data_IF_688783973126
#
_entry.id   IF_688783973126
#
_cell.length_a   1.000
_cell.length_b   1.000
_cell.length_c   1.000
_cell.angle_alpha   90.00
_cell.angle_beta   90.00
_cell.angle_gamma   90.00
#
_symmetry.space_group_name_H-M   'P 1'
#
loop_
_entity.id
_entity.type
_entity.pdbx_description
1 polymer ?
#
# COMPACT_ATOMS: atom_id res chain seq x y z
N UNK A 1 -13.30 -17.01 -10.13
CA UNK A 1 -11.96 -16.94 -9.77
C UNK A 1 -11.52 -15.54 -9.83
N UNK A 2 -10.49 -15.14 -9.03
CA UNK A 2 -9.81 -13.83 -9.21
C UNK A 2 -8.80 -13.69 -10.16
N UNK A 3 -8.59 -12.37 -10.65
CA UNK A 3 -7.88 -12.27 -11.78
C UNK A 3 -6.36 -12.44 -11.63
N UNK A 4 -5.45 -12.36 -12.51
CA UNK A 4 -4.03 -12.10 -11.82
C UNK A 4 -3.83 -10.89 -11.66
N UNK A 5 -4.16 -9.84 -12.53
CA UNK A 5 -4.51 -8.31 -12.21
C UNK A 5 -4.84 -8.03 -10.67
N UNK A 6 -5.69 -8.27 -10.32
CA UNK A 6 -6.22 -8.31 -8.91
C UNK A 6 -5.67 -8.56 -7.51
N UNK A 7 -4.93 -10.08 -8.07
CA UNK A 7 -3.79 -10.45 -7.17
C UNK A 7 -2.01 -9.79 -7.14
N UNK A 8 -1.81 -9.32 -7.73
CA UNK A 8 -0.75 -8.27 -8.18
C UNK A 8 -1.23 -7.29 -7.13
N UNK A 9 -1.85 -6.37 -7.71
CA UNK A 9 -2.73 -5.05 -6.37
C UNK A 9 -2.47 -5.47 -4.94
N UNK A 10 -3.35 -6.69 -4.33
CA UNK A 10 -3.27 -7.16 -3.35
C UNK A 10 -2.31 -7.41 -3.08
N UNK A 11 -1.12 -7.87 -3.73
CA UNK A 11 -0.41 -7.91 -3.00
C UNK A 11 0.73 -7.30 -3.09
N UNK A 12 0.64 -6.25 -3.70
CA UNK A 12 1.11 -4.82 -3.68
C UNK A 12 1.08 -3.86 -2.43
N UNK A 13 -0.08 -3.78 -2.16
CA UNK A 13 -1.10 -3.30 -0.62
C UNK A 13 -0.71 -4.19 0.41
N UNK A 14 -0.63 -5.47 0.25
CA UNK A 14 0.16 -6.27 1.30
C UNK A 14 1.93 -6.05 1.70
N UNK A 15 2.42 -5.80 0.93
CA UNK A 15 3.73 -5.12 1.16
C UNK A 15 4.20 -4.26 1.24
N UNK A 16 3.31 -2.76 0.99
CA UNK A 16 3.45 -1.20 1.50
C UNK A 16 2.72 -1.29 3.15
N UNK A 17 1.99 -1.90 3.53
CA UNK A 17 1.75 -2.16 4.83
C UNK A 17 2.45 -3.02 6.04
N UNK A 18 2.68 -3.84 5.85
CA UNK A 18 4.16 -4.30 5.99
C UNK A 18 4.86 -3.67 6.08
N UNK A 19 5.67 -3.01 5.10
CA UNK A 19 6.52 -2.11 5.29
C UNK A 19 6.67 -0.42 6.48
N UNK A 20 5.62 0.14 5.92
CA UNK A 20 4.87 1.17 6.56
C UNK A 20 4.84 0.86 8.00
N UNK A 21 4.32 -0.86 8.63
CA UNK A 21 4.00 -0.47 10.09
C UNK A 21 5.70 -0.73 10.77
N UNK A 22 7.16 -0.73 10.08
CA UNK A 22 8.68 -0.90 10.26
C UNK A 22 9.07 0.46 10.68
N UNK A 23 8.19 1.46 9.84
CA UNK A 23 8.70 3.05 9.88
C UNK A 23 8.43 3.54 11.02
N UNK A 24 9.08 4.19 12.13
CA UNK A 24 9.19 4.85 13.00
C UNK A 24 9.26 6.38 13.24
N UNK A 25 9.88 6.93 12.18
CA UNK A 25 10.07 8.29 11.49
C UNK A 25 8.77 8.73 10.61
N UNK A 26 8.04 9.42 10.54
CA UNK A 26 6.82 10.11 10.31
C UNK A 26 5.59 8.72 10.67
N UNK A 27 5.97 8.10 11.91
CA UNK A 27 4.99 7.21 12.27
C UNK A 27 3.62 7.66 12.39
N UNK A 28 3.00 8.52 12.53
CA UNK A 28 1.67 8.88 12.62
C UNK A 28 0.82 9.15 11.09
N UNK A 29 1.90 9.45 10.68
CA UNK A 29 1.52 9.48 8.75
C UNK A 29 1.31 8.17 8.18
N UNK A 30 2.24 7.44 8.57
CA UNK A 30 2.27 5.68 8.13
C UNK A 30 1.18 5.02 8.55
N UNK A 31 0.64 5.39 9.80
CA UNK A 31 -0.44 4.40 10.32
C UNK A 31 -1.95 5.20 9.46
N UNK A 32 -1.95 6.15 9.11
CA UNK A 32 -3.38 6.65 8.47
C UNK A 32 -2.95 6.06 6.78
N UNK A 33 -2.00 6.36 6.17
CA UNK A 33 -2.16 5.38 5.39
C UNK A 33 -2.10 3.96 5.56
N UNK A 34 -1.41 3.40 5.85
CA UNK A 34 -1.65 1.76 6.24
C UNK A 34 -3.43 1.96 6.71
N UNK A 35 -3.73 2.38 7.28
CA UNK A 35 -5.07 2.34 8.22
C UNK A 35 -6.14 2.38 6.67
N UNK A 36 -6.20 3.67 5.68
CA UNK A 36 -6.87 3.55 4.74
C UNK A 36 -6.36 2.26 3.31
N UNK A 37 -5.22 1.92 3.67
CA UNK A 37 -4.69 0.64 2.67
C UNK A 37 -5.88 -0.36 3.46
N UNK A 38 -5.84 -0.37 4.28
CA UNK A 38 -6.28 -1.93 4.68
C UNK A 38 -7.94 -1.76 4.59
N UNK A 39 -8.54 -0.82 4.63
CA UNK A 39 -9.61 -0.52 4.25
C UNK A 39 -9.96 -0.89 2.81
N UNK A 40 -9.34 -0.17 2.02
CA UNK A 40 -8.77 -0.98 0.20
C UNK A 40 -9.10 -1.79 0.05
N UNK A 41 -7.77 -2.95 0.55
CA UNK A 41 -7.66 -4.00 0.59
C UNK A 41 -9.04 -5.10 1.10
N UNK A 42 -9.41 -4.50 2.31
CA UNK A 42 -10.70 -5.14 2.42
C UNK A 42 -12.12 -5.07 1.84
N UNK A 43 -12.29 -3.84 1.42
CA UNK A 43 -12.90 -3.18 -0.05
C UNK A 43 -13.15 -4.21 -1.29
N UNK A 44 -11.57 -4.35 -1.83
CA UNK A 44 -11.57 -5.12 -2.81
C UNK A 44 -11.63 -6.54 -2.74
N UNK A 45 -10.93 -7.31 -1.84
CA UNK A 45 -11.22 -8.26 -1.23
C UNK A 45 -12.80 -9.06 -1.11
N UNK A 46 -13.88 -7.96 -1.14
CA UNK A 46 -15.22 -8.04 -0.32
C UNK A 46 -15.83 -7.79 -2.01
N UNK A 47 -15.82 -7.29 -2.51
CA UNK A 47 -16.05 -6.86 -3.94
C UNK A 47 -15.46 -7.33 -5.20
N UNK A 48 -14.63 -8.74 -5.05
CA UNK A 48 -14.52 -9.52 -5.84
C UNK A 48 -15.52 -9.91 -6.65
N UNK A 49 -16.39 -9.95 -6.33
CA UNK A 49 -17.83 -10.70 -7.25
C UNK A 49 -18.33 -9.76 -8.01
N UNK A 50 -17.66 -8.18 -8.20
CA UNK A 50 -18.39 -7.22 -8.95
C UNK A 50 -17.69 -6.00 -9.88
N UNK A 51 -16.44 -6.41 -9.72
CA UNK A 51 -15.72 -4.98 -10.82
C UNK A 51 -14.59 -5.56 -11.92
N UNK A 52 -15.54 -6.06 -13.12
CA UNK A 52 -14.70 -5.98 -14.52
C UNK A 52 -14.41 -4.76 -15.00
N UNK A 53 -13.15 -4.07 -13.80
CA UNK A 53 -13.21 -2.62 -14.17
C UNK A 53 -11.49 -2.52 -14.38
N UNK A 54 -10.50 -3.26 -15.23
CA UNK A 54 -9.19 -3.35 -15.59
C UNK A 54 -8.97 -1.48 -15.25
N UNK A 55 -9.41 -0.08 -16.06
CA UNK A 55 -9.23 0.94 -15.63
C UNK A 55 -9.02 1.66 -13.71
N UNK A 56 -9.99 1.00 -13.35
CA UNK A 56 -9.85 0.93 -11.26
C UNK A 56 -8.43 0.46 -10.54
N UNK A 57 -8.18 -0.70 -11.95
CA UNK A 57 -6.74 -1.15 -11.11
C UNK A 57 -5.49 -0.36 -11.55
N UNK A 58 -5.52 -0.37 -12.65
CA UNK A 58 -4.68 0.73 -13.36
C UNK A 58 -4.33 1.91 -12.28
N UNK A 59 -5.77 2.60 -11.93
CA UNK A 59 -6.10 3.92 -11.47
C UNK A 59 -5.65 3.44 -9.93
N UNK A 60 -5.62 2.52 -9.47
CA UNK A 60 -4.67 1.88 -7.90
C UNK A 60 -3.63 1.92 -8.04
N UNK A 61 -2.95 1.49 -9.07
CA UNK A 61 -1.77 0.92 -9.17
C UNK A 61 -0.79 2.52 -9.39
N UNK A 62 -1.21 3.26 -9.73
CA UNK A 62 -0.56 4.41 -9.99
C UNK A 62 -0.62 5.50 -8.72
N UNK A 63 -1.78 4.98 -7.87
CA UNK A 63 -1.89 5.58 -6.48
C UNK A 63 -0.87 5.14 -5.60
N UNK A 64 -0.34 3.88 -5.32
CA UNK A 64 0.32 2.81 -4.83
C UNK A 64 1.31 3.37 -4.69
N UNK A 65 1.93 3.98 -5.91
CA UNK A 65 3.81 4.16 -6.34
C UNK A 65 3.74 5.08 -5.44
N UNK A 66 3.69 6.67 -5.71
CA UNK A 66 3.74 7.56 -4.53
C UNK A 66 4.00 7.29 -3.10
N UNK A 67 2.63 6.75 -2.52
CA UNK A 67 2.42 5.47 -1.03
C UNK A 67 4.32 4.56 -1.21
N UNK A 68 4.56 4.11 -2.18
CA UNK A 68 5.36 3.07 -1.56
C UNK A 68 7.08 3.97 -1.66
N UNK A 69 6.72 4.97 -2.31
CA UNK A 69 8.06 5.78 -2.54
C UNK A 69 8.09 6.36 -1.38
N UNK A 70 6.87 7.21 -0.51
CA UNK A 70 7.15 8.02 0.56
C UNK A 70 7.55 7.27 1.83
N UNK A 71 7.01 5.79 1.95
CA UNK A 71 6.98 4.64 2.66
C UNK A 71 9.06 4.43 2.73
N UNK A 72 9.19 4.34 1.13
CA UNK A 72 11.05 4.27 1.25
C UNK A 72 11.66 5.50 1.59
N UNK A 73 11.53 6.72 1.38
CA UNK A 73 11.95 7.79 1.96
C UNK A 73 11.71 7.65 3.49
N UNK A 74 10.92 7.42 3.98
CA UNK A 74 11.05 7.43 5.59
C UNK A 74 11.80 6.28 5.94
N UNK A 75 12.13 5.15 5.58
CA UNK A 75 12.40 4.31 6.12
C UNK A 75 14.44 4.46 6.25
N UNK A 76 14.65 5.08 4.79
CA UNK A 76 16.26 5.15 4.39
C UNK A 76 16.20 6.63 5.51
N UNK A 77 15.48 7.25 5.57
CA UNK A 77 15.96 8.30 6.46
C UNK A 77 15.93 8.09 8.41
N UNK A 78 15.05 6.89 8.21
CA UNK A 78 15.19 6.02 9.55
C UNK A 78 16.27 5.67 9.96
N UNK A 79 16.68 4.94 8.40
CA UNK A 79 18.42 4.52 8.71
C UNK A 79 19.35 5.35 8.59
N UNK A 80 19.56 6.50 8.71
CA UNK A 80 20.14 7.86 8.42
C UNK A 80 20.58 7.97 9.64
N UNK A 81 19.01 8.36 10.32
CA UNK A 81 18.90 8.89 11.71
C UNK A 81 19.67 8.14 13.26
N UNK A 82 19.76 6.51 12.79
CA UNK A 82 19.68 5.66 13.63
C UNK A 82 21.07 5.44 13.15
N UNK A 83 21.46 5.72 12.26
CA UNK A 83 23.36 5.24 12.19
C UNK A 83 24.15 6.35 12.58
N UNK A 84 23.93 7.67 12.64
CA UNK A 84 24.60 8.89 13.71
C UNK A 84 24.69 8.58 15.14
#
# INVERSE_FOLDING_TARGET
MASVATTSILTAIDRIIERAGEVKVCQDHTKLVTTSLIRLRSQFNDRLTVLDETHSQEDLAEILKPIDAIITCCMENEHLLNGM
#
